data_IF_794797065904
#
_entry.id   IF_794797065904
#
_cell.length_a   1.000
_cell.length_b   1.000
_cell.length_c   1.000
_cell.angle_alpha   90.00
_cell.angle_beta   90.00
_cell.angle_gamma   90.00
#
_symmetry.space_group_name_H-M   'P 1'
#
loop_
_entity.id
_entity.type
_entity.pdbx_description
1 polymer ?
#
# COMPACT_ATOMS: atom_id res chain seq x y z
N UNK A 1 7.53 -19.07 -32.10
CA UNK A 1 7.84 -17.69 -32.56
C UNK A 1 6.91 -17.16 -31.69
N UNK A 2 7.15 -16.48 -30.51
CA UNK A 2 6.88 -16.25 -29.28
C UNK A 2 7.22 -14.40 -30.47
N UNK A 3 5.81 -13.23 -30.58
CA UNK A 3 6.06 -12.37 -30.99
C UNK A 3 7.12 -11.21 -30.37
N UNK A 4 8.12 -10.71 -31.04
CA UNK A 4 8.68 -9.24 -30.39
C UNK A 4 8.00 -8.52 -30.01
N UNK A 5 7.14 -8.19 -30.03
CA UNK A 5 6.01 -7.33 -28.89
C UNK A 5 5.61 -8.08 -27.76
N UNK A 6 5.74 -9.37 -27.64
CA UNK A 6 5.15 -9.96 -26.19
C UNK A 6 6.43 -10.42 -25.38
N UNK A 7 7.63 -10.30 -26.09
CA UNK A 7 8.85 -9.99 -25.59
C UNK A 7 8.79 -8.65 -24.77
N UNK A 8 8.62 -7.81 -25.60
CA UNK A 8 9.12 -5.86 -25.59
C UNK A 8 7.93 -5.79 -24.41
N UNK A 9 6.65 -6.18 -24.29
CA UNK A 9 5.87 -5.91 -23.32
C UNK A 9 6.30 -6.94 -21.96
N UNK A 10 6.94 -8.00 -21.95
CA UNK A 10 7.59 -8.59 -20.90
C UNK A 10 8.64 -7.92 -20.37
N UNK A 11 9.43 -7.09 -21.11
CA UNK A 11 10.52 -6.15 -20.83
C UNK A 11 10.60 -5.27 -20.25
N UNK A 12 9.51 -4.32 -20.89
CA UNK A 12 8.51 -2.50 -20.43
C UNK A 12 7.87 -3.07 -19.11
N UNK A 13 7.10 -4.36 -19.15
CA UNK A 13 6.46 -4.92 -17.58
C UNK A 13 7.23 -4.84 -16.41
N UNK A 14 8.90 -5.07 -16.33
CA UNK A 14 9.61 -5.86 -15.72
C UNK A 14 10.19 -4.35 -15.17
N UNK A 15 9.70 -3.12 -15.44
CA UNK A 15 10.07 -2.03 -15.07
C UNK A 15 9.01 -1.48 -13.69
N UNK A 16 8.53 -2.61 -13.27
CA UNK A 16 7.81 -2.65 -12.04
C UNK A 16 8.16 -2.35 -10.84
N UNK A 17 7.41 -0.20 -10.60
CA UNK A 17 8.60 0.12 -9.35
C UNK A 17 8.98 -0.60 -8.40
N UNK A 18 10.61 -0.63 -7.77
CA UNK A 18 10.26 -1.05 -6.64
C UNK A 18 10.13 -0.41 -5.58
N UNK A 19 9.83 -0.36 -4.26
CA UNK A 19 9.77 0.30 -3.39
C UNK A 19 10.65 0.53 -2.31
N UNK A 20 10.69 1.58 -1.43
CA UNK A 20 12.08 1.56 -0.65
C UNK A 20 11.84 0.38 0.31
N UNK A 21 10.85 0.02 1.02
CA UNK A 21 11.23 -1.34 1.43
C UNK A 21 11.63 -2.41 1.14
N UNK A 22 11.21 -2.64 -0.15
CA UNK A 22 11.61 -3.84 -1.16
C UNK A 22 12.94 -3.52 -1.89
N UNK A 23 13.39 -2.68 -1.57
CA UNK A 23 15.07 -2.09 -1.98
C UNK A 23 15.64 -2.18 -0.99
N UNK A 24 15.29 -1.92 0.81
CA UNK A 24 16.34 -2.01 1.63
C UNK A 24 16.18 -3.55 2.37
N UNK A 25 14.79 -3.74 1.67
CA UNK A 25 15.22 -5.49 2.14
C UNK A 25 15.93 -6.15 1.54
N UNK A 26 16.39 -5.83 0.02
CA UNK A 26 17.53 -6.87 -0.24
C UNK A 26 18.45 -6.05 -0.30
N UNK A 27 19.13 -4.87 0.14
CA UNK A 27 20.38 -4.71 0.59
C UNK A 27 20.85 -5.21 1.72
N UNK A 28 19.92 -5.03 2.62
CA UNK A 28 20.22 -5.39 4.04
C UNK A 28 21.13 -6.71 4.20
N UNK A 29 20.86 -7.65 3.81
CA UNK A 29 21.43 -9.11 4.11
C UNK A 29 23.05 -9.15 3.04
N UNK A 30 23.39 -8.11 2.07
CA UNK A 30 24.07 -8.01 1.70
C UNK A 30 25.65 -6.99 2.41
N UNK A 31 24.96 -6.19 2.40
CA UNK A 31 25.66 -4.87 3.03
C UNK A 31 25.53 -4.24 4.51
N UNK A 32 24.47 -4.40 5.01
CA UNK A 32 24.14 -4.13 6.34
C UNK A 32 24.53 -4.54 7.71
N UNK A 33 25.18 -5.33 7.66
CA UNK A 33 26.64 -6.03 8.65
C UNK A 33 25.77 -6.04 9.43
N UNK A 34 25.55 -5.89 10.81
CA UNK A 34 25.46 -5.88 12.15
C UNK A 34 24.43 -4.76 12.68
N UNK A 35 24.08 -3.52 11.77
CA UNK A 35 23.20 -2.77 11.95
C UNK A 35 21.77 -3.53 11.99
N UNK A 36 20.74 -2.65 13.15
CA UNK A 36 19.27 -3.08 13.07
C UNK A 36 18.51 -2.26 11.82
N UNK A 37 17.38 -2.34 11.78
CA UNK A 37 16.46 -2.17 10.96
C UNK A 37 16.56 0.14 10.57
N UNK A 38 16.52 0.26 11.72
CA UNK A 38 16.37 1.75 11.90
C UNK A 38 17.74 2.33 11.44
N UNK A 39 18.86 1.68 12.04
CA UNK A 39 20.13 2.21 11.90
C UNK A 39 20.59 2.11 10.62
N UNK A 40 20.04 0.88 9.58
CA UNK A 40 20.27 0.89 7.90
C UNK A 40 19.65 1.50 7.05
N UNK A 41 18.29 1.81 7.85
CA UNK A 41 17.73 2.90 6.83
C UNK A 41 18.03 4.05 7.11
N UNK A 42 18.20 4.71 8.68
CA UNK A 42 18.82 6.01 8.64
C UNK A 42 20.08 5.94 7.30
N UNK A 43 21.20 5.03 7.53
CA UNK A 43 21.84 4.90 7.02
C UNK A 43 22.36 4.87 5.32
N UNK A 44 21.03 4.24 4.84
CA UNK A 44 20.97 4.44 3.44
C UNK A 44 20.63 6.31 3.35
N UNK A 45 20.02 6.67 3.87
CA UNK A 45 19.56 8.03 3.37
C UNK A 45 20.57 9.09 3.38
N UNK A 46 21.41 8.92 4.55
CA UNK A 46 22.44 9.47 4.72
C UNK A 46 23.84 9.25 3.15
N UNK A 47 23.59 7.74 3.25
CA UNK A 47 24.65 7.85 1.49
C UNK A 47 23.94 8.40 0.84
N UNK A 48 23.06 8.57 0.22
CA UNK A 48 22.65 9.59 -0.30
C UNK A 48 22.58 11.10 -0.26
N UNK A 49 22.34 11.38 0.75
CA UNK A 49 22.70 12.97 0.65
C UNK A 49 23.69 13.49 1.41
N UNK A 50 24.88 12.54 1.60
CA UNK A 50 26.23 12.96 2.37
C UNK A 50 26.19 13.18 3.96
N UNK A 51 27.08 12.71 4.47
CA UNK A 51 27.35 13.21 5.72
C UNK A 51 26.84 14.95 6.06
N UNK A 52 27.74 15.18 5.75
CA UNK A 52 27.74 16.54 5.34
C UNK A 52 25.63 17.12 5.87
N UNK A 53 25.19 16.28 5.40
CA UNK A 53 23.60 16.66 4.83
C UNK A 53 22.65 15.78 5.97
N UNK A 54 23.34 15.03 6.98
CA UNK A 54 22.72 14.57 8.00
C UNK A 54 21.69 14.82 8.99
N UNK A 55 22.03 16.54 9.07
CA UNK A 55 21.03 17.30 9.71
C UNK A 55 19.66 17.44 8.71
N UNK A 56 19.32 16.88 7.82
CA UNK A 56 18.21 16.99 7.17
C UNK A 56 17.45 16.34 7.91
N UNK A 57 17.31 15.22 8.42
CA UNK A 57 16.99 13.90 9.01
C UNK A 57 16.97 14.01 10.68
N UNK A 58 17.67 14.83 10.87
CA UNK A 58 18.05 14.43 12.53
C UNK A 58 16.55 14.37 13.34
N UNK A 59 15.56 15.19 12.90
CA UNK A 59 14.50 15.38 13.38
C UNK A 59 13.71 13.70 13.29
N UNK A 60 13.84 13.05 12.48
CA UNK A 60 13.38 11.92 11.84
C UNK A 60 13.20 10.82 13.58
N UNK A 61 12.25 10.51 14.00
CA UNK A 61 12.35 9.38 14.73
C UNK A 61 12.28 8.20 14.31
N UNK A 62 13.49 7.27 15.24
CA UNK A 62 13.69 5.45 15.14
C UNK A 62 12.35 4.82 14.45
N UNK A 63 11.17 5.32 15.05
CA UNK A 63 10.08 4.40 14.58
C UNK A 63 9.33 5.04 13.42
N UNK A 64 9.94 6.05 12.69
CA UNK A 64 9.36 6.62 11.23
C UNK A 64 10.51 5.66 10.60
N UNK A 65 12.06 5.52 11.09
CA UNK A 65 12.90 4.45 10.04
C UNK A 65 12.32 3.41 9.94
N UNK A 66 12.14 2.74 11.02
CA UNK A 66 11.52 1.20 11.36
C UNK A 66 10.55 0.91 10.23
N UNK A 67 9.29 2.05 10.61
CA UNK A 67 8.46 1.98 9.27
C UNK A 67 8.26 1.71 7.84
N UNK A 68 9.38 2.82 7.61
CA UNK A 68 9.79 2.95 6.42
C UNK A 68 10.08 1.40 5.58
N UNK A 69 11.39 1.07 6.54
CA UNK A 69 11.99 -0.27 6.43
C UNK A 69 10.90 -1.71 5.94
N UNK A 70 9.86 -1.55 6.99
CA UNK A 70 8.89 -2.39 7.14
C UNK A 70 7.97 -2.29 5.93
N UNK A 71 7.95 -1.02 5.53
CA UNK A 71 6.65 -0.58 4.71
C UNK A 71 5.51 -0.56 5.39
N UNK A 72 5.44 -0.05 6.28
CA UNK A 72 4.22 0.29 7.26
C UNK A 72 3.66 1.46 6.99
N UNK A 73 4.42 2.81 6.45
CA UNK A 73 4.37 4.01 6.05
C UNK A 73 5.93 4.48 4.96
N UNK A 74 5.24 4.82 3.72
CA UNK A 74 6.19 5.62 2.75
C UNK A 74 6.70 6.59 2.95
N UNK A 75 8.00 6.99 2.22
CA UNK A 75 9.27 7.58 2.55
C UNK A 75 8.84 9.30 1.77
N UNK A 76 7.62 9.26 1.47
CA UNK A 76 7.57 10.66 0.97
C UNK A 76 7.23 11.97 2.17
N UNK A 77 7.14 12.03 2.86
CA UNK A 77 7.53 13.28 3.66
C UNK A 77 9.52 13.30 4.07
N UNK A 78 9.91 12.34 4.22
CA UNK A 78 11.60 12.02 4.38
C UNK A 78 12.11 12.84 2.64
N UNK A 79 11.34 11.91 1.44
CA UNK A 79 12.02 11.84 0.43
C UNK A 79 11.58 13.57 0.00
N UNK A 80 10.77 14.17 0.31
CA UNK A 80 10.59 15.73 -0.63
C UNK A 80 11.38 16.15 0.63
N UNK A 81 11.92 16.03 1.72
CA UNK A 81 13.33 16.78 3.05
C UNK A 81 14.64 16.90 2.10
N UNK A 82 14.71 15.26 1.69
CA UNK A 82 16.27 14.93 1.22
C UNK A 82 16.33 15.02 -0.72
N UNK A 83 15.28 15.34 -1.14
CA UNK A 83 15.53 15.37 -3.04
C UNK A 83 16.36 16.71 -3.21
N UNK A 84 16.25 17.58 -2.53
CA UNK A 84 17.61 18.98 -2.93
C UNK A 84 18.90 18.87 -2.78
N UNK A 85 18.60 17.49 -1.57
CA UNK A 85 20.23 17.87 -1.42
C UNK A 85 20.73 15.93 -1.87
N UNK A 86 20.06 15.27 -2.33
CA UNK A 86 20.59 14.24 -2.56
C UNK A 86 21.77 14.12 -3.83
N UNK A 87 22.30 12.91 -3.95
CA UNK A 87 23.53 13.26 -5.07
C UNK A 87 23.32 11.35 -5.01
N UNK A 88 23.47 10.97 -5.96
CA UNK A 88 23.30 9.57 -7.02
C UNK A 88 24.91 9.32 -6.56
N UNK A 89 26.09 10.58 -6.86
CA UNK A 89 27.40 9.95 -6.74
C UNK A 89 28.08 10.04 -5.00
N UNK A 90 27.23 9.99 -4.12
CA UNK A 90 27.10 9.82 -2.96
C UNK A 90 26.96 8.47 -2.54
N UNK A 91 26.07 7.48 -3.08
CA UNK A 91 25.28 6.26 -3.15
C UNK A 91 25.92 5.76 -3.92
N UNK A 92 26.86 5.68 -4.94
CA UNK A 92 27.13 5.00 -5.76
C UNK A 92 28.90 4.81 -5.21
N UNK A 93 29.39 5.68 -4.63
CA UNK A 93 30.90 6.06 -3.73
C UNK A 93 30.43 4.98 -2.49
N UNK A 94 29.55 5.05 -1.76
CA UNK A 94 29.19 4.17 -0.76
C UNK A 94 29.48 3.04 -1.14
N UNK A 95 28.33 2.35 -2.28
CA UNK A 95 28.26 1.13 -3.01
C UNK A 95 29.73 0.52 -3.14
N UNK A 96 30.56 1.06 -3.61
CA UNK A 96 32.06 0.92 -4.14
C UNK A 96 33.04 1.01 -2.95
N UNK A 97 32.86 1.00 -1.79
CA UNK A 97 33.66 1.08 -0.48
C UNK A 97 33.62 -0.57 -0.10
N UNK A 98 32.83 -1.04 -0.61
CA UNK A 98 32.26 -2.46 -0.23
C UNK A 98 33.44 -4.00 -1.14
N UNK A 99 33.22 -3.51 -2.05
CA UNK A 99 34.76 -3.97 -3.33
C UNK A 99 33.75 -4.79 -4.24
N UNK A 100 34.42 -5.64 -5.24
CA UNK A 100 34.06 -6.42 -6.66
C UNK A 100 33.17 -7.78 -5.90
N UNK A 101 33.54 -7.95 -4.62
CA UNK A 101 32.96 -9.74 -4.23
C UNK A 101 31.57 -9.18 -4.04
N UNK A 102 31.40 -7.96 -3.29
CA UNK A 102 30.09 -7.59 -2.88
C UNK A 102 28.97 -6.83 -3.60
N UNK A 103 29.85 -6.25 -5.17
CA UNK A 103 29.19 -5.76 -6.48
C UNK A 103 28.67 -7.30 -7.20
N UNK A 104 28.92 -8.19 -7.05
CA UNK A 104 28.64 -9.58 -7.70
C UNK A 104 27.55 -9.92 -6.99
N UNK A 105 27.28 -9.90 -5.94
CA UNK A 105 26.44 -9.81 -4.95
C UNK A 105 24.76 -9.67 -5.13
N UNK A 106 25.70 -8.23 -5.02
CA UNK A 106 24.13 -7.23 -5.14
C UNK A 106 23.97 -6.91 -7.02
N UNK A 107 24.78 -7.46 -7.95
CA UNK A 107 24.28 -7.80 -9.22
C UNK A 107 23.34 -8.89 -9.38
N UNK A 108 23.59 -9.83 -8.89
CA UNK A 108 23.01 -11.47 -8.75
C UNK A 108 21.12 -10.87 -8.01
N UNK A 109 21.38 -10.23 -7.03
CA UNK A 109 20.31 -10.25 -6.30
C UNK A 109 19.22 -9.14 -6.89
N UNK A 110 20.15 -7.93 -7.48
CA UNK A 110 19.42 -7.20 -8.28
C UNK A 110 18.83 -7.58 -9.74
N UNK A 111 19.50 -8.43 -10.31
CA UNK A 111 18.66 -9.03 -11.53
C UNK A 111 17.47 -9.03 -11.39
N UNK A 112 16.75 -9.24 -10.87
CA UNK A 112 15.49 -9.73 -11.34
C UNK A 112 14.59 -7.99 -11.00
N UNK A 113 15.09 -7.06 -10.51
CA UNK A 113 14.47 -6.16 -10.39
C UNK A 113 15.05 -5.06 -10.98
N UNK A 114 16.52 -4.40 -11.82
CA UNK A 114 16.57 -3.88 -12.06
C UNK A 114 17.14 -4.37 -14.21
N UNK A 115 16.53 -3.45 -15.16
CA UNK A 115 17.34 -4.18 -16.51
C UNK A 115 18.73 -4.09 -16.87
N UNK A 116 19.14 -4.49 -17.39
CA UNK A 116 20.25 -4.58 -17.84
C UNK A 116 21.50 -3.94 -17.04
N UNK A 117 21.26 -4.93 -15.61
CA UNK A 117 22.31 -4.19 -14.52
C UNK A 117 23.66 -5.54 -14.53
N UNK A 118 24.25 -4.97 -14.71
CA UNK A 118 25.85 -6.22 -15.17
C UNK A 118 26.89 -5.82 -14.13
N UNK A 119 28.05 -6.41 -13.82
CA UNK A 119 29.65 -6.13 -13.12
C UNK A 119 29.89 -4.65 -12.80
N UNK A 120 29.89 -4.30 -14.08
CA UNK A 120 30.19 -2.78 -14.86
C UNK A 120 29.22 -1.78 -14.04
N UNK A 121 27.88 -1.97 -14.30
CA UNK A 121 26.95 -0.43 -13.89
C UNK A 121 26.56 -0.82 -12.51
N UNK A 122 26.35 -1.78 -11.89
CA UNK A 122 25.77 -2.55 -10.85
C UNK A 122 25.63 -1.46 -9.49
N UNK A 123 26.53 -0.99 -9.57
CA UNK A 123 26.37 0.13 -8.34
C UNK A 123 25.75 1.43 -8.50
N UNK A 124 26.32 1.66 -10.13
CA UNK A 124 25.47 3.13 -10.55
C UNK A 124 23.79 2.57 -10.59
N UNK A 125 23.42 1.66 -11.14
CA UNK A 125 22.27 0.84 -11.52
C UNK A 125 21.43 0.76 -9.52
N UNK A 126 21.73 0.22 -9.07
CA UNK A 126 21.40 0.29 -7.64
C UNK A 126 21.39 1.80 -7.60
N UNK A 127 22.12 2.92 -6.93
CA UNK A 127 21.94 4.16 -6.77
C UNK A 127 20.66 4.63 -7.84
N UNK A 128 20.98 4.71 -8.63
CA UNK A 128 20.01 5.22 -10.11
C UNK A 128 18.51 4.61 -9.59
N UNK A 129 18.65 3.39 -9.24
CA UNK A 129 16.99 2.82 -8.73
C UNK A 129 17.05 3.75 -7.52
N UNK A 130 17.56 3.76 -6.45
CA UNK A 130 17.16 4.59 -5.46
C UNK A 130 16.69 5.94 -5.03
N UNK A 131 17.36 6.95 -6.13
CA UNK A 131 17.02 8.21 -6.93
C UNK A 131 15.85 8.64 -7.67
N UNK A 132 15.48 7.16 -8.21
CA UNK A 132 13.81 7.21 -8.86
C UNK A 132 13.52 7.01 -7.58
N UNK A 133 13.64 6.07 -6.83
CA UNK A 133 12.51 6.11 -5.27
C UNK A 133 12.85 7.27 -4.38
N UNK A 134 13.36 7.93 -4.65
CA UNK A 134 13.23 9.46 -3.75
C UNK A 134 12.54 10.53 -4.71
N UNK A 135 12.76 10.79 -6.19
CA UNK A 135 12.30 11.30 -7.09
C UNK A 135 10.80 11.19 -6.90
N UNK A 136 10.24 10.14 -6.99
CA UNK A 136 9.10 9.55 -7.24
C UNK A 136 8.34 10.19 -5.62
N UNK A 137 8.71 9.69 -4.48
CA UNK A 137 8.28 9.85 -3.27
C UNK A 137 7.64 11.30 -3.04
N UNK A 138 9.44 11.70 -3.59
CA UNK A 138 9.31 13.44 -3.68
C UNK A 138 7.84 14.22 -4.34
N UNK A 139 7.78 14.05 -5.50
CA UNK A 139 7.08 14.44 -6.57
C UNK A 139 5.28 14.22 -6.49
N UNK A 140 5.60 12.48 -5.40
CA UNK A 140 3.81 12.73 -5.00
C UNK A 140 3.57 13.71 -4.08
N UNK A 141 2.47 14.49 -4.80
CA UNK A 141 2.16 15.88 -3.98
C UNK A 141 1.00 15.58 -2.92
N UNK A 142 1.54 16.15 -1.60
CA UNK A 142 0.14 16.47 -0.68
C UNK A 142 -0.64 16.65 -1.62
N UNK A 143 -1.84 15.98 -1.45
CA UNK A 143 -3.11 16.80 -0.89
C UNK A 143 -3.36 17.76 -0.08
N UNK A 144 -3.41 19.17 -0.49
CA UNK A 144 -3.28 20.11 1.07
C UNK A 144 -4.15 19.43 1.80
N UNK A 145 -3.76 19.56 3.15
CA UNK A 145 -4.98 19.42 4.51
C UNK A 145 -6.64 20.01 3.93
N UNK A 146 -7.22 19.34 3.29
CA UNK A 146 -8.77 19.81 3.19
C UNK A 146 -8.96 19.38 4.24
N UNK A 147 -9.14 20.39 5.67
CA UNK A 147 -10.14 20.48 6.85
C UNK A 147 -11.34 20.07 6.47
N UNK A 148 -11.90 18.97 5.40
CA UNK A 148 -13.36 18.63 5.22
C UNK A 148 -12.72 17.14 5.22
N UNK A 149 -13.59 16.41 6.13
CA UNK A 149 -13.89 14.71 6.17
C UNK A 149 -14.48 14.22 4.93
N UNK A 150 -13.13 14.24 3.62
CA UNK A 150 -13.42 13.61 2.23
C UNK A 150 -13.98 12.18 2.19
N UNK A 151 -14.82 11.91 1.62
CA UNK A 151 -15.65 11.35 0.96
C UNK A 151 -14.57 10.00 0.01
N UNK A 152 -14.34 8.49 0.86
CA UNK A 152 -13.83 7.57 0.14
C UNK A 152 -14.24 7.86 -1.47
N UNK A 153 -13.34 7.84 -2.49
CA UNK A 153 -13.38 7.48 -3.93
C UNK A 153 -13.47 6.04 -4.20
N UNK A 154 -14.76 5.45 -4.92
CA UNK A 154 -14.22 4.05 -5.17
C UNK A 154 -13.79 4.33 -7.15
N UNK A 155 -12.76 3.38 -7.61
CA UNK A 155 -12.09 3.84 -8.38
C UNK A 155 -13.11 4.00 -9.34
N UNK A 156 -12.51 3.95 -11.20
CA UNK A 156 -13.33 4.10 -12.20
C UNK A 156 -13.68 2.17 -12.82
N UNK A 157 -14.93 2.81 -13.15
CA UNK A 157 -15.56 1.43 -13.82
C UNK A 157 -15.20 0.94 -15.35
N UNK A 158 -14.42 -0.46 -14.81
CA UNK A 158 -14.12 -1.39 -16.03
C UNK A 158 -14.73 -2.46 -16.44
N UNK A 159 -15.50 -2.44 -17.72
CA UNK A 159 -16.28 -3.41 -18.28
C UNK A 159 -15.56 -4.87 -18.69
N UNK A 160 -15.47 -5.70 -17.54
CA UNK A 160 -14.56 -7.08 -18.33
C UNK A 160 -15.96 -8.48 -17.87
N UNK A 161 -15.97 -9.53 -19.02
CA UNK A 161 -17.10 -9.57 -18.88
C UNK A 161 -17.09 -11.15 -18.90
N UNK A 162 -15.86 -11.73 -17.81
CA UNK A 162 -15.29 -12.91 -17.19
C UNK A 162 -15.61 -12.68 -15.89
N UNK A 163 -16.81 -13.42 -15.36
CA UNK A 163 -17.17 -13.73 -13.94
C UNK A 163 -16.82 -15.49 -13.80
N UNK A 164 -15.63 -15.06 -12.69
CA UNK A 164 -15.39 -16.51 -11.91
C UNK A 164 -15.86 -17.20 -11.51
N UNK A 165 -16.88 -17.28 -10.72
CA UNK A 165 -18.05 -18.15 -9.66
C UNK A 165 -19.28 -18.49 -10.51
N UNK A 166 -19.61 -19.21 -9.50
CA UNK A 166 -20.47 -20.12 -9.79
C UNK A 166 -21.27 -19.48 -9.86
N UNK A 167 -22.74 -20.08 -10.46
CA UNK A 167 -24.15 -19.40 -10.64
C UNK A 167 -24.87 -19.00 -8.74
N UNK A 168 -24.42 -20.29 -8.39
CA UNK A 168 -24.56 -20.07 -6.77
C UNK A 168 -24.44 -18.93 -5.94
N UNK A 169 -22.88 -18.90 -6.35
CA UNK A 169 -22.41 -17.94 -5.38
C UNK A 169 -22.16 -16.95 -6.24
N UNK A 170 -22.80 -16.53 -7.33
CA UNK A 170 -23.30 -15.29 -8.17
C UNK A 170 -24.89 -14.61 -7.66
N UNK A 171 -25.72 -15.72 -7.63
CA UNK A 171 -26.83 -15.02 -6.96
C UNK A 171 -26.44 -14.77 -5.52
N UNK A 172 -25.52 -15.50 -4.68
CA UNK A 172 -25.36 -14.85 -3.41
C UNK A 172 -24.90 -13.88 -3.30
N UNK A 173 -23.75 -13.38 -3.94
CA UNK A 173 -23.28 -12.26 -4.44
C UNK A 173 -24.24 -11.13 -4.77
N UNK A 174 -25.13 -11.47 -5.60
CA UNK A 174 -25.87 -10.45 -6.13
C UNK A 174 -27.18 -9.87 -4.58
N UNK A 175 -27.23 -11.13 -4.29
CA UNK A 175 -28.31 -10.72 -2.76
C UNK A 175 -27.39 -10.15 -1.99
N UNK A 176 -26.19 -10.45 -1.81
CA UNK A 176 -25.39 -9.74 -0.60
C UNK A 176 -25.17 -7.91 -0.83
N UNK A 177 -24.92 -7.78 -2.15
CA UNK A 177 -25.00 -6.23 -3.00
C UNK A 177 -26.05 -5.99 -2.25
N UNK A 178 -27.11 -6.38 -2.86
CA UNK A 178 -28.42 -5.99 -2.79
C UNK A 178 -28.68 -5.37 -1.22
N UNK A 179 -28.30 -6.22 -0.46
CA UNK A 179 -28.43 -5.44 1.28
C UNK A 179 -27.04 -4.47 1.57
N UNK A 180 -25.82 -4.87 1.02
CA UNK A 180 -24.72 -4.10 2.09
C UNK A 180 -24.10 -3.21 0.83
N UNK A 181 -24.61 -3.22 -0.42
CA UNK A 181 -23.94 -1.81 -1.06
C UNK A 181 -24.60 -0.89 -0.71
N UNK A 182 -25.55 -0.10 -0.58
CA UNK A 182 -26.00 1.62 0.05
C UNK A 182 -25.16 1.41 1.83
N UNK A 183 -25.12 0.67 2.49
CA UNK A 183 -24.55 0.61 3.63
C UNK A 183 -22.70 0.77 3.48
N UNK A 184 -22.06 0.13 2.95
CA UNK A 184 -20.69 0.20 2.20
C UNK A 184 -20.70 1.54 1.31
N UNK A 185 -21.47 1.77 0.69
CA UNK A 185 -21.08 3.30 -0.22
C UNK A 185 -21.40 4.45 0.51
N UNK A 186 -22.16 4.63 1.64
CA UNK A 186 -22.62 5.37 2.87
C UNK A 186 -21.12 5.32 3.39
N UNK A 187 -20.59 4.35 4.25
CA UNK A 187 -19.73 4.19 4.81
C UNK A 187 -18.24 4.80 4.57
N UNK A 188 -18.29 4.32 3.21
CA UNK A 188 -17.43 4.60 1.92
C UNK A 188 -17.09 6.27 1.83
N UNK A 189 -18.48 6.66 1.85
CA UNK A 189 -19.10 8.56 1.35
C UNK A 189 -18.47 9.27 2.92
N UNK A 190 -18.54 10.38 2.65
CA UNK A 190 -17.83 11.54 3.21
C UNK A 190 -19.02 12.14 4.45
N UNK A 191 -19.99 11.62 4.40
CA UNK A 191 -21.57 11.95 5.40
C UNK A 191 -21.27 10.85 6.39
N UNK A 192 -21.12 9.46 6.27
CA UNK A 192 -20.76 8.39 7.33
C UNK A 192 -21.24 8.79 8.49
N UNK A 193 -20.13 10.29 8.93
CA UNK A 193 -20.41 10.48 10.10
C UNK A 193 -21.84 10.52 10.80
N UNK A 194 -22.77 11.25 10.21
CA UNK A 194 -23.98 11.38 10.27
C UNK A 194 -25.21 10.70 10.55
N UNK A 195 -24.99 9.23 9.33
CA UNK A 195 -25.14 7.92 9.63
C UNK A 195 -24.65 7.21 10.69
N UNK A 196 -23.53 7.49 11.11
CA UNK A 196 -22.87 6.91 12.52
C UNK A 196 -23.82 7.04 14.01
N UNK A 197 -23.82 8.79 13.64
CA UNK A 197 -23.97 9.28 15.20
C UNK A 197 -25.76 9.36 15.04
N UNK A 198 -26.65 8.70 14.11
CA UNK A 198 -28.14 8.92 14.31
C UNK A 198 -28.47 6.93 14.00
N UNK A 199 -27.28 6.25 14.50
CA UNK A 199 -27.28 5.21 14.61
C UNK A 199 -28.04 3.75 13.77
N UNK A 200 -28.23 4.94 12.52
CA UNK A 200 -29.21 4.15 11.10
C UNK A 200 -27.91 2.68 10.97
N UNK A 201 -27.00 3.58 10.41
CA UNK A 201 -26.11 2.54 9.80
C UNK A 201 -25.70 1.21 11.00
N UNK A 202 -25.58 1.57 12.13
CA UNK A 202 -25.01 0.21 12.85
C UNK A 202 -26.32 -0.60 13.49
N UNK A 203 -27.34 -0.16 13.24
CA UNK A 203 -28.56 -1.04 13.51
C UNK A 203 -29.02 -2.02 12.34
N UNK A 204 -28.61 -1.28 10.99
CA UNK A 204 -29.07 -2.04 9.97
C UNK A 204 -28.16 -2.90 9.53
N UNK A 205 -26.36 -2.79 9.91
CA UNK A 205 -25.89 -3.86 9.80
C UNK A 205 -25.73 -4.95 10.89
N UNK A 206 -26.05 -4.57 12.13
CA UNK A 206 -26.42 -5.70 13.14
C UNK A 206 -27.81 -6.65 13.15
N UNK A 207 -29.06 -5.75 12.50
CA UNK A 207 -30.12 -6.63 12.17
C UNK A 207 -30.09 -7.60 11.06
N UNK A 208 -29.36 -7.11 9.39
CA UNK A 208 -29.14 -7.67 8.28
C UNK A 208 -28.31 -9.07 8.89
N UNK A 209 -26.85 -8.78 9.42
CA UNK A 209 -26.02 -9.95 10.04
C UNK A 209 -26.97 -11.05 10.56
N UNK A 210 -27.70 -10.38 11.85
CA UNK A 210 -28.29 -11.53 12.91
C UNK A 210 -29.36 -12.33 12.06
N UNK A 211 -30.36 -11.56 10.96
CA UNK A 211 -31.42 -12.10 10.70
C UNK A 211 -31.35 -12.88 9.03
N UNK A 212 -29.97 -12.28 8.53
CA UNK A 212 -30.05 -13.06 7.67
C UNK A 212 -28.58 -13.50 7.07
N UNK A 213 -27.53 -13.02 7.55
CA UNK A 213 -26.13 -13.52 6.83
C UNK A 213 -24.81 -13.63 7.66
N UNK A 214 -25.56 -14.70 8.91
CA UNK A 214 -25.12 -14.85 10.29
C UNK A 214 -24.71 -15.92 9.89
N UNK A 215 -26.17 -17.13 8.94
CA UNK A 215 -25.99 -18.39 8.19
C UNK A 215 -25.83 -18.48 6.94
N UNK A 216 -26.32 -17.64 6.05
CA UNK A 216 -26.42 -17.35 4.70
C UNK A 216 -24.91 -16.99 3.88
N UNK A 217 -24.25 -16.51 4.49
CA UNK A 217 -22.78 -16.63 4.11
C UNK A 217 -22.11 -17.68 4.10
N UNK A 218 -22.31 -18.28 4.47
CA UNK A 218 -21.85 -20.21 5.00
C UNK A 218 -22.19 -21.20 3.45
N UNK A 219 -22.97 -20.46 2.77
CA UNK A 219 -23.88 -21.31 1.81
C UNK A 219 -22.81 -20.99 0.05
N UNK A 220 -21.77 -19.67 0.59
CA UNK A 220 -20.32 -19.65 -0.48
C UNK A 220 -19.71 -20.37 -0.28
N UNK A 221 -19.33 -21.25 -1.78
CA UNK A 221 -18.31 -22.54 -2.36
C UNK A 221 -17.22 -21.61 -2.09
N UNK A 222 -17.10 -20.84 -3.06
CA UNK A 222 -15.67 -20.28 -3.79
C UNK A 222 -15.04 -19.82 -2.12
N UNK A 223 -13.97 -20.40 -1.79
CA UNK A 223 -13.44 -20.03 -0.57
C UNK A 223 -13.06 -18.80 -0.27
N UNK A 224 -12.32 -17.94 -1.33
CA UNK A 224 -11.74 -17.01 -1.66
C UNK A 224 -12.91 -15.82 -1.62
N UNK A 225 -13.69 -16.11 -2.41
CA UNK A 225 -15.02 -15.48 -2.18
C UNK A 225 -15.46 -15.42 -0.52
N UNK A 226 -15.97 -16.38 -0.47
CA UNK A 226 -16.23 -16.51 1.50
C UNK A 226 -15.14 -15.69 1.76
N UNK A 227 -14.25 -15.79 2.05
CA UNK A 227 -13.08 -15.14 3.11
C UNK A 227 -13.11 -14.00 2.78
N UNK A 228 -13.31 -13.16 1.76
CA UNK A 228 -13.52 -11.63 1.21
C UNK A 228 -15.23 -11.35 1.57
N UNK A 229 -16.04 -12.13 2.01
CA UNK A 229 -17.52 -11.65 2.61
C UNK A 229 -17.65 -11.58 4.02
N UNK A 230 -16.95 -12.84 4.67
CA UNK A 230 -16.66 -12.64 6.12
C UNK A 230 -15.65 -11.53 6.41
N UNK A 231 -14.59 -11.13 5.38
CA UNK A 231 -13.74 -9.79 6.48
C UNK A 231 -15.17 -8.36 6.03
N UNK A 232 -15.73 -8.43 5.59
CA UNK A 232 -16.50 -7.29 5.12
C UNK A 232 -17.69 -7.48 6.30
N UNK A 233 -17.90 -8.38 6.72
CA UNK A 233 -19.19 -9.18 7.36
C UNK A 233 -18.83 -8.53 8.88
N UNK A 234 -17.40 -8.90 9.12
CA UNK A 234 -16.24 -8.69 10.39
C UNK A 234 -15.96 -7.60 10.73
N UNK A 235 -15.65 -6.73 9.39
CA UNK A 235 -15.27 -5.51 9.58
C UNK A 235 -16.51 -4.11 9.89
N UNK A 236 -17.47 -4.45 9.43
CA UNK A 236 -18.92 -3.94 9.76
C UNK A 236 -18.87 -3.99 11.37
N UNK A 237 -19.11 -5.67 11.36
CA UNK A 237 -19.35 -5.57 13.13
C UNK A 237 -18.64 -4.88 14.07
N UNK A 238 -17.02 -4.99 14.07
CA UNK A 238 -16.39 -4.34 14.74
C UNK A 238 -16.49 -3.00 14.36
N UNK A 239 -17.12 -2.21 13.70
CA UNK A 239 -17.18 -0.74 13.16
C UNK A 239 -18.36 -0.14 13.70
N UNK A 240 -19.83 -1.27 13.91
CA UNK A 240 -20.94 -1.13 14.24
C UNK A 240 -20.56 -0.83 16.14
N UNK A 241 -20.23 -2.26 16.50
CA UNK A 241 -19.49 -2.35 17.72
C UNK A 241 -18.67 -1.30 19.04
N UNK A 242 -17.84 -0.79 17.46
CA UNK A 242 -16.44 0.26 18.06
C UNK A 242 -17.46 1.59 18.48
N UNK A 243 -18.56 1.55 17.58
CA UNK A 243 -18.85 2.65 17.77
C UNK A 243 -20.30 2.69 18.90
N UNK A 244 -21.14 1.82 18.73
CA UNK A 244 -21.93 1.93 19.97
C UNK A 244 -21.37 1.61 21.19
N UNK A 245 -20.30 0.97 21.90
CA UNK A 245 -19.54 0.81 22.79
C UNK A 245 -18.71 2.34 23.06
N UNK A 246 -18.82 3.37 22.36
CA UNK A 246 -18.21 4.53 22.44
C UNK A 246 -16.46 4.61 22.82
N UNK A 247 -15.92 3.72 22.17
CA UNK A 247 -14.69 2.84 22.75
C UNK A 247 -13.75 3.51 21.29
N UNK A 248 -14.21 3.92 20.09
CA UNK A 248 -13.53 4.09 19.46
C UNK A 248 -13.05 5.45 18.73
N UNK A 249 -12.31 6.22 18.69
CA UNK A 249 -11.31 7.22 18.46
C UNK A 249 -11.43 7.52 16.72
N UNK A 250 -11.30 8.38 16.07
CA UNK A 250 -11.54 8.61 14.76
C UNK A 250 -10.24 7.95 14.13
N UNK A 251 -8.88 7.91 14.54
CA UNK A 251 -8.44 6.96 13.81
C UNK A 251 -8.35 5.61 13.27
N UNK A 252 -9.20 4.69 14.45
CA UNK A 252 -10.16 3.06 14.74
C UNK A 252 -11.57 3.17 13.67
N UNK A 253 -12.24 3.95 13.73
CA UNK A 253 -13.36 4.12 12.16
C UNK A 253 -13.06 3.95 11.21
N UNK A 254 -11.68 5.48 10.77
CA UNK A 254 -11.11 5.66 9.49
C UNK A 254 -10.46 4.36 8.93
N UNK A 255 -9.73 3.37 9.87
CA UNK A 255 -9.07 2.16 9.54
C UNK A 255 -9.76 1.41 9.38
N UNK A 256 -11.26 1.24 10.20
CA UNK A 256 -12.16 0.48 9.57
C UNK A 256 -12.51 0.56 8.20
N UNK A 257 -13.12 1.97 8.10
CA UNK A 257 -13.76 2.07 6.94
C UNK A 257 -13.08 2.19 5.35
N UNK A 258 -11.28 2.29 5.85
CA UNK A 258 -10.12 1.80 4.34
C UNK A 258 -10.45 0.18 4.64
N UNK A 259 -10.55 -0.36 5.54
CA UNK A 259 -10.40 -1.67 5.30
C UNK A 259 -11.99 -2.44 4.48
N UNK A 260 -13.40 -1.65 5.01
CA UNK A 260 -14.37 -2.45 3.87
C UNK A 260 -14.41 -1.70 2.65
N UNK A 261 -13.70 -0.72 2.14
CA UNK A 261 -13.69 -0.17 1.14
C UNK A 261 -12.72 -0.81 0.18
N UNK A 262 -11.43 -1.71 0.76
CA UNK A 262 -10.62 -2.27 0.09
C UNK A 262 -11.28 -3.29 0.04
N UNK A 263 -11.84 -4.68 0.74
CA UNK A 263 -12.62 -5.68 0.63
C UNK A 263 -14.22 -5.27 -0.29
N UNK A 264 -14.05 -4.52 -0.03
CA UNK A 264 -15.73 -4.32 -1.56
C UNK A 264 -14.94 -3.92 -2.70
N UNK A 265 -13.79 -3.78 -2.88
CA UNK A 265 -13.19 -3.84 -4.30
C UNK A 265 -13.09 -5.03 -4.98
N UNK A 266 -12.30 -5.55 -3.80
CA UNK A 266 -11.76 -7.41 -3.99
C UNK A 266 -13.04 -8.27 -4.42
N UNK A 267 -14.61 -7.93 -4.06
CA UNK A 267 -15.11 -8.79 -4.47
C UNK A 267 -15.97 -7.93 -6.17
N UNK A 268 -15.43 -6.88 -6.50
CA UNK A 268 -16.47 -6.26 -7.40
C UNK A 268 -14.94 -5.83 -8.56
N UNK A 269 -14.13 -6.88 -8.96
CA UNK A 269 -13.02 -7.05 -10.25
C UNK A 269 -13.55 -6.87 -11.49
N UNK A 270 -14.64 -6.84 -11.91
CA UNK A 270 -15.66 -6.80 -12.81
C UNK A 270 -16.31 -5.38 -13.04
N UNK A 271 -15.94 -4.46 -11.56
CA UNK A 271 -16.75 -3.18 -11.43
C UNK A 271 -15.17 -2.46 -11.60
N UNK A 272 -14.12 -3.07 -10.86
CA UNK A 272 -13.00 -1.89 -10.25
C UNK A 272 -11.38 -3.09 -10.31
N UNK A 273 -10.31 -2.33 -10.89
CA UNK A 273 -8.99 -3.21 -11.40
C UNK A 273 -8.32 -3.88 -10.38
N UNK A 274 -8.66 -4.99 -10.57
CA UNK A 274 -6.73 -5.75 -9.36
C UNK A 274 -5.93 -5.54 -9.38
N UNK A 275 -5.38 -4.73 -10.29
CA UNK A 275 -3.75 -4.81 -10.73
C UNK A 275 -3.46 -3.11 -10.03
N UNK A 276 -4.65 -2.50 -9.42
CA UNK A 276 -3.76 -1.25 -8.57
C UNK A 276 -3.22 -1.70 -7.15
N UNK A 277 -2.65 -1.99 -6.08
CA UNK A 277 -2.06 -2.15 -4.98
C UNK A 277 -2.94 -1.03 -4.42
N UNK A 278 -4.24 -1.11 -3.88
CA UNK A 278 -4.73 -0.11 -3.10
C UNK A 278 -4.07 0.66 -1.82
N UNK A 279 -3.05 0.58 -1.39
CA UNK A 279 -1.87 1.02 -0.67
C UNK A 279 -1.65 2.54 -1.50
N UNK A 280 -1.56 2.49 -2.48
CA UNK A 280 -1.50 3.41 -3.52
C UNK A 280 -2.53 4.55 -3.51
N UNK A 281 -3.43 4.14 -2.67
CA UNK A 281 -4.59 5.30 -2.44
C UNK A 281 -4.74 5.87 -1.44
N UNK A 282 -3.78 5.64 -0.60
CA UNK A 282 -3.64 5.57 1.14
C UNK A 282 -2.89 6.16 1.54
N UNK A 283 -2.10 6.93 0.91
CA UNK A 283 -0.50 7.69 0.95
C UNK A 283 -0.84 8.62 2.13
N UNK A 284 -1.80 8.93 2.65
CA UNK A 284 -1.82 10.68 3.15
C UNK A 284 -2.32 10.65 4.91
N UNK A 285 -2.45 9.71 5.28
CA UNK A 285 -2.84 9.65 6.61
C UNK A 285 -2.43 8.48 8.02
N UNK A 286 -1.21 8.81 8.04
CA UNK A 286 0.03 8.60 8.91
C UNK A 286 0.84 9.70 9.66
N UNK A 287 1.05 10.58 9.01
CA UNK A 287 1.45 11.94 9.37
C UNK A 287 0.72 12.63 9.76
N UNK A 288 0.04 12.92 10.74
CA UNK A 288 -0.53 13.56 11.57
C UNK A 288 -0.07 13.04 13.28
N UNK A 289 1.43 13.84 13.31
CA UNK A 289 1.35 13.80 15.15
C UNK A 289 0.51 14.71 15.34
N UNK A 290 -0.56 14.43 16.12
CA UNK A 290 -1.42 13.98 17.60
C UNK A 290 -1.80 13.06 18.47
#
# INVERSE_FOLDING_TARGET
>A
MGSLRDVSVKQEMRGLLMTFSIFANVLKPIIGGSDNTVEFTRKLFIAMIGEDNSTVIENKSDDSFKAYYNGRSTINGIAREISPVADLENFVSFLDNFGDSVSEKLCEAFSGYINEIDLQNVNYKIASCFDEIIKKAAATQRKSPSNKDEQLNIPIEHTATSNPYTEKDNKLLTEFNSDYEEIVLTLIGGDYASHLVDMSIPNQIKKLYQEKWKEKSNDFINPTLKSDIFGILGTLDELSTSFISCNSNTSVIKSQRIKIRNLYVKLHPEKYDKNIPYDVLLDDWNDSDF
#
